data_IF_933507525993
#
_entry.id   IF_933507525993
#
_cell.length_a   1.000
_cell.length_b   1.000
_cell.length_c   1.000
_cell.angle_alpha   90.00
_cell.angle_beta   90.00
_cell.angle_gamma   90.00
#
_symmetry.space_group_name_H-M   'P 1'
#
loop_
_entity.id
_entity.type
_entity.pdbx_description
1 polymer ?
#
# COMPACT_ATOMS: atom_id res chain seq x y z
N UNK A 1 0.08 37.67 43.48
CA UNK A 1 0.96 36.65 42.73
C UNK A 1 0.11 35.68 41.81
N UNK A 2 0.04 35.34 40.59
CA UNK A 2 -0.80 34.56 39.50
C UNK A 2 -1.71 34.79 39.23
N UNK A 3 -2.97 35.69 38.61
CA UNK A 3 -1.85 36.02 37.04
C UNK A 3 -1.76 35.47 36.31
N UNK A 4 -3.01 35.02 34.85
CA UNK A 4 -2.70 35.19 33.78
C UNK A 4 -2.03 33.63 33.48
N UNK A 5 -2.29 32.69 33.75
CA UNK A 5 -1.72 31.01 33.48
C UNK A 5 -2.70 30.19 33.28
N UNK A 6 -3.49 30.38 32.56
CA UNK A 6 -4.87 29.27 31.82
C UNK A 6 -5.83 29.51 30.67
N UNK A 7 -5.09 30.35 29.68
CA UNK A 7 -5.15 30.83 28.86
C UNK A 7 -4.69 30.35 27.80
N UNK A 8 -3.49 29.72 27.97
CA UNK A 8 -2.56 28.60 26.89
C UNK A 8 -2.84 27.04 26.60
N UNK A 9 -3.62 26.69 27.46
CA UNK A 9 -3.92 25.03 27.27
C UNK A 9 -5.20 24.57 26.91
N UNK A 10 -5.55 25.67 26.01
CA UNK A 10 -7.14 25.24 25.46
C UNK A 10 -6.97 24.85 23.55
N UNK A 11 -5.69 24.52 23.24
CA UNK A 11 -5.60 24.77 21.97
C UNK A 11 -4.47 23.58 21.64
N UNK A 12 -4.44 22.72 22.29
CA UNK A 12 -4.04 21.77 22.05
C UNK A 12 -4.52 20.33 21.92
N UNK A 13 -5.90 19.98 22.21
CA UNK A 13 -6.98 18.90 22.39
C UNK A 13 -7.37 18.50 21.03
N UNK A 14 -7.80 19.22 20.28
CA UNK A 14 -8.51 18.79 18.61
C UNK A 14 -7.54 19.26 17.73
N UNK A 15 -7.75 17.13 17.39
CA UNK A 15 -6.63 17.06 16.30
C UNK A 15 -5.30 16.45 16.37
N UNK A 16 -5.06 15.56 17.70
CA UNK A 16 -4.65 14.15 16.97
C UNK A 16 -5.96 13.57 16.78
N UNK A 17 -6.62 13.80 15.34
CA UNK A 17 -7.00 12.71 14.24
C UNK A 17 -5.64 11.97 14.39
N UNK A 18 -6.09 10.76 15.15
CA UNK A 18 -5.69 9.40 14.93
C UNK A 18 -5.54 9.73 12.76
N UNK A 19 -4.63 9.39 12.90
CA UNK A 19 -4.76 9.88 11.04
C UNK A 19 -4.97 8.12 10.95
N UNK A 20 -6.60 7.99 10.65
CA UNK A 20 -6.93 6.98 10.60
C UNK A 20 -6.41 5.75 9.70
N UNK A 21 -5.54 5.42 9.81
CA UNK A 21 -4.67 4.59 9.55
C UNK A 21 -5.94 3.47 8.85
N UNK A 22 -6.90 3.99 7.99
CA UNK A 22 -7.36 3.30 7.32
C UNK A 22 -5.88 2.76 6.31
N UNK A 23 -5.27 1.91 6.80
CA UNK A 23 -4.66 0.50 6.21
C UNK A 23 -5.93 -0.12 5.64
N UNK A 24 -5.93 0.42 4.12
CA UNK A 24 -6.06 -0.17 2.68
C UNK A 24 -5.55 -1.56 3.04
N UNK A 25 -6.16 -2.45 3.30
CA UNK A 25 -5.60 -3.80 3.37
C UNK A 25 -4.64 -4.01 2.32
N UNK A 26 -3.98 -3.60 1.93
CA UNK A 26 -2.98 -3.69 0.80
C UNK A 26 -1.94 -4.68 1.39
N UNK A 27 -1.51 -6.22 0.66
CA UNK A 27 -0.48 -6.96 0.80
C UNK A 27 1.15 -6.84 0.21
N UNK A 28 1.64 -6.93 0.29
CA UNK A 28 3.15 -6.30 -0.48
C UNK A 28 3.14 -8.09 -0.86
N UNK A 29 3.30 -8.14 -2.67
CA UNK A 29 3.18 -9.31 -3.49
C UNK A 29 4.83 -10.73 -2.98
N UNK A 30 4.60 -11.19 -2.91
CA UNK A 30 5.90 -12.11 -2.95
C UNK A 30 6.97 -12.12 -4.15
N UNK A 31 7.43 -11.63 -4.31
CA UNK A 31 8.28 -11.25 -5.52
C UNK A 31 9.68 -11.99 -5.31
N UNK A 32 10.05 -13.27 -6.20
CA UNK A 32 10.76 -13.84 -6.18
C UNK A 32 12.82 -12.43 -6.07
N UNK A 33 13.43 -12.62 -5.06
CA UNK A 33 14.62 -12.02 -5.31
C UNK A 33 15.25 -12.17 -6.62
N UNK A 34 14.97 -11.99 -7.65
CA UNK A 34 16.01 -12.58 -9.37
C UNK A 34 15.92 -10.92 -9.23
N UNK A 35 17.62 -10.77 -10.04
CA UNK A 35 17.49 -9.84 -10.82
C UNK A 35 16.52 -9.31 -11.84
N UNK A 36 15.84 -10.39 -12.37
CA UNK A 36 15.22 -10.27 -13.70
C UNK A 36 13.92 -11.63 -13.60
N UNK A 37 12.60 -11.15 -13.45
CA UNK A 37 12.00 -12.43 -13.88
C UNK A 37 11.74 -12.03 -15.22
N UNK A 38 12.26 -13.47 -15.35
CA UNK A 38 12.39 -13.99 -17.17
C UNK A 38 11.28 -14.15 -17.63
N UNK A 39 10.68 -14.92 -16.61
CA UNK A 39 9.06 -16.03 -17.23
C UNK A 39 8.15 -15.96 -15.92
N UNK A 40 6.81 -15.86 -16.11
CA UNK A 40 5.96 -16.20 -15.11
C UNK A 40 5.16 -17.54 -15.85
N UNK A 41 4.67 -18.06 -14.51
CA UNK A 41 3.80 -19.79 -14.55
C UNK A 41 2.37 -18.63 -15.76
N UNK A 42 1.65 -19.59 -16.09
CA UNK A 42 0.42 -19.23 -16.97
C UNK A 42 -1.09 -20.04 -16.26
N UNK A 43 -0.79 -19.79 -14.81
CA UNK A 43 -1.65 -20.36 -14.05
C UNK A 43 -2.68 -18.58 -13.90
N UNK A 44 -3.92 -18.69 -13.56
CA UNK A 44 -4.73 -17.60 -14.26
C UNK A 44 -5.47 -17.80 -12.26
N UNK A 45 -4.73 -16.59 -12.00
CA UNK A 45 -4.89 -16.09 -10.42
C UNK A 45 -4.69 -15.02 -9.84
N UNK A 46 -5.84 -14.07 -10.62
CA UNK A 46 -6.29 -12.69 -10.99
C UNK A 46 -5.74 -12.06 -9.20
N UNK A 47 -5.33 -10.54 -9.41
CA UNK A 47 -4.32 -9.62 -8.53
C UNK A 47 -5.10 -8.47 -8.65
N UNK A 48 -5.50 -7.42 -7.75
CA UNK A 48 -6.01 -6.22 -8.37
C UNK A 48 -4.60 -5.75 -7.78
N UNK A 49 -3.79 -4.50 -8.70
CA UNK A 49 -2.69 -3.55 -7.96
C UNK A 49 -3.30 -2.21 -7.17
N UNK A 50 -2.48 -2.26 -6.39
CA UNK A 50 -2.80 -0.41 -5.70
C UNK A 50 -2.48 0.37 -6.80
N UNK A 51 -1.79 0.27 -7.83
CA UNK A 51 -2.19 0.76 -9.20
C UNK A 51 -3.54 1.04 -10.16
N UNK A 52 -4.32 0.36 -9.88
CA UNK A 52 -5.79 -0.20 -10.17
C UNK A 52 -5.73 -0.94 -11.06
N UNK A 53 -4.59 -1.49 -11.44
CA UNK A 53 -4.61 -2.97 -12.84
C UNK A 53 -4.98 -4.17 -12.26
N UNK A 54 -5.53 -4.80 -13.23
CA UNK A 54 -5.51 -6.34 -12.72
C UNK A 54 -4.33 -7.16 -13.38
N UNK A 55 -4.32 -7.58 -12.44
CA UNK A 55 -2.42 -8.71 -13.25
C UNK A 55 -3.31 -9.64 -13.44
N UNK A 56 -2.47 -10.65 -14.24
CA UNK A 56 -3.11 -12.06 -14.52
C UNK A 56 -2.80 -13.47 -13.21
N UNK A 57 -1.58 -13.13 -12.52
CA UNK A 57 -1.09 -13.50 -11.46
C UNK A 57 -0.09 -12.74 -10.44
N UNK A 58 0.18 -13.41 -9.36
CA UNK A 58 1.70 -12.15 -8.50
C UNK A 58 2.67 -12.00 -9.82
N UNK A 59 2.89 -13.11 -9.95
CA UNK A 59 3.72 -13.21 -10.60
C UNK A 59 4.01 -11.87 -11.57
N UNK A 60 3.12 -11.92 -12.56
CA UNK A 60 2.88 -10.78 -13.57
C UNK A 60 2.68 -9.67 -13.30
N UNK A 61 2.37 -9.75 -11.66
CA UNK A 61 2.48 -7.67 -11.41
C UNK A 61 4.25 -8.09 -10.86
N UNK A 62 4.76 -8.69 -10.08
CA UNK A 62 6.61 -8.68 -9.65
C UNK A 62 7.23 -8.19 -10.64
N UNK A 63 6.59 -8.91 -12.40
CA UNK A 63 7.55 -8.33 -13.20
C UNK A 63 7.26 -7.32 -13.60
N UNK A 64 5.93 -6.41 -13.68
CA UNK A 64 5.58 -5.39 -13.92
C UNK A 64 6.34 -4.13 -13.14
N UNK A 65 6.14 -4.33 -11.47
CA UNK A 65 7.70 -3.70 -10.35
C UNK A 65 8.91 -3.76 -11.04
N UNK A 66 9.20 -4.82 -11.79
CA UNK A 66 10.41 -4.72 -11.87
C UNK A 66 10.74 -4.00 -13.19
N UNK A 67 9.97 -3.54 -13.79
CA UNK A 67 10.18 -3.37 -15.29
C UNK A 67 9.57 -1.74 -15.08
N UNK A 68 9.10 -1.23 -14.31
CA UNK A 68 8.19 0.35 -13.72
C UNK A 68 9.36 0.36 -12.81
N UNK A 69 9.63 -0.39 -12.15
CA UNK A 69 10.46 0.18 -10.65
C UNK A 69 9.27 1.38 -9.65
N UNK A 70 8.30 0.43 -9.69
CA UNK A 70 6.59 1.38 -9.34
C UNK A 70 6.80 0.00 -7.73
N UNK A 71 6.17 1.04 -6.79
CA UNK A 71 5.72 -0.60 -5.63
C UNK A 71 4.02 -0.47 -5.75
N UNK A 72 4.53 -1.08 -6.24
CA UNK A 72 2.52 -1.91 -6.55
C UNK A 72 2.40 -2.78 -5.97
N UNK A 73 1.82 -2.77 -4.62
CA UNK A 73 0.61 -3.65 -3.42
C UNK A 73 -0.09 -3.90 -4.30
N UNK A 74 -0.59 -5.51 -3.56
CA UNK A 74 -2.37 -6.02 -4.12
C UNK A 74 -3.00 -5.69 -3.17
N UNK A 75 -4.18 -4.28 -3.43
CA UNK A 75 -5.13 -4.41 -2.85
C UNK A 75 -6.56 -5.87 -2.21
N UNK A 76 -6.47 -6.39 -3.51
CA UNK A 76 -7.25 -7.94 -3.81
C UNK A 76 -7.15 -8.50 -4.43
N UNK A 77 -7.66 -10.29 -4.22
CA UNK A 77 -6.69 -11.02 -4.69
C UNK A 77 -7.92 -12.23 -5.47
N UNK A 78 -8.28 -10.73 -6.02
CA UNK A 78 -9.03 -10.92 -7.61
C UNK A 78 -9.28 -9.69 -8.66
N UNK A 79 -9.50 -10.15 -9.91
CA UNK A 79 -9.42 -8.45 -11.03
C UNK A 79 -9.83 -7.43 -10.27
N UNK A 80 -9.08 -6.16 -10.23
CA UNK A 80 -9.96 -5.06 -10.32
C UNK A 80 -11.67 -5.24 -10.56
#
# INVERSE_FOLDING_TARGET
>A
MTGRAALLGLLLICVAADAEKMSEVMRKPSCPNMKEIVACPLNLAPVCGSDGNTYANECTLCAQRQITKMDILITKEESC
#
